data_IF_472096285388
#
_entry.id   IF_472096285388
#
_cell.length_a   1.000
_cell.length_b   1.000
_cell.length_c   1.000
_cell.angle_alpha   90.00
_cell.angle_beta   90.00
_cell.angle_gamma   90.00
#
_symmetry.space_group_name_H-M   'P 1'
#
loop_
_entity.id
_entity.type
_entity.pdbx_description
1 polymer ?
#
# COMPACT_ATOMS: atom_id res chain seq x y z
N UNK A 1 3.59 52.09 -71.54
CA UNK A 1 2.28 53.03 -71.48
C UNK A 1 1.64 52.13 -70.88
N UNK A 2 0.82 52.11 -69.80
CA UNK A 2 1.31 53.03 -68.31
C UNK A 2 0.68 52.05 -67.41
N UNK A 3 0.05 51.78 -66.22
CA UNK A 3 -0.44 52.07 -65.08
C UNK A 3 -1.33 51.28 -64.81
N UNK A 4 -1.38 50.04 -63.55
CA UNK A 4 -1.56 50.76 -62.17
C UNK A 4 -3.53 50.56 -62.14
N UNK A 5 -3.44 49.68 -60.88
CA UNK A 5 -4.86 49.96 -60.70
C UNK A 5 -5.76 49.13 -60.04
N UNK A 6 -5.24 48.55 -59.05
CA UNK A 6 -5.84 47.15 -58.47
C UNK A 6 -7.46 46.84 -57.51
N UNK A 7 -7.71 45.92 -57.43
CA UNK A 7 -8.88 45.87 -56.07
C UNK A 7 -8.71 44.39 -55.11
N UNK A 8 -8.64 44.61 -54.13
CA UNK A 8 -8.24 43.28 -53.46
C UNK A 8 -9.43 42.10 -52.99
N UNK A 9 -8.97 40.77 -53.28
CA UNK A 9 -9.71 40.04 -52.45
C UNK A 9 -8.94 39.36 -51.64
N UNK A 10 -9.72 39.72 -50.35
CA UNK A 10 -8.91 39.21 -48.93
C UNK A 10 -8.94 37.42 -48.85
N UNK A 11 -7.85 37.22 -48.81
CA UNK A 11 -7.54 35.79 -47.99
C UNK A 11 -7.60 35.52 -46.38
N UNK A 12 -8.78 35.14 -45.77
CA UNK A 12 -8.17 34.83 -44.39
C UNK A 12 -8.18 33.08 -44.20
N UNK A 13 -6.95 33.05 -43.71
CA UNK A 13 -6.56 31.55 -43.56
C UNK A 13 -6.22 31.88 -42.40
N UNK A 14 -7.01 31.18 -41.31
CA UNK A 14 -6.17 31.42 -39.78
C UNK A 14 -6.72 29.62 -39.38
N UNK A 15 -5.23 29.29 -38.63
CA UNK A 15 -4.57 28.26 -38.07
C UNK A 15 -5.07 27.46 -36.99
N UNK A 16 -5.68 26.60 -36.37
CA UNK A 16 -6.51 25.43 -35.61
C UNK A 16 -4.94 25.07 -34.97
N UNK A 17 -4.19 25.65 -34.28
CA UNK A 17 -3.21 24.64 -33.27
C UNK A 17 -4.08 24.28 -32.00
N UNK A 18 -4.48 23.53 -31.62
CA UNK A 18 -4.58 22.96 -29.86
C UNK A 18 -3.44 22.37 -29.45
N UNK A 19 -3.30 23.20 -28.58
CA UNK A 19 -1.97 22.87 -27.75
C UNK A 19 -2.41 22.10 -26.31
N UNK A 20 -2.14 20.80 -26.18
CA UNK A 20 -2.12 19.81 -24.90
C UNK A 20 -1.14 20.17 -23.71
N UNK A 21 -1.87 20.85 -22.88
CA UNK A 21 -0.97 20.60 -21.67
C UNK A 21 -1.55 19.98 -20.31
N UNK A 22 -1.08 18.82 -19.76
CA UNK A 22 -1.11 18.10 -18.83
C UNK A 22 -1.53 19.21 -17.39
N UNK A 23 -2.77 18.71 -16.65
CA UNK A 23 -2.19 18.73 -15.25
C UNK A 23 -1.74 18.43 -14.28
N UNK A 24 -0.79 18.42 -13.47
CA UNK A 24 -0.17 17.84 -12.38
C UNK A 24 -1.03 17.81 -10.97
N UNK A 25 -1.16 16.82 -10.47
CA UNK A 25 -1.89 16.37 -9.14
C UNK A 25 -0.91 16.59 -7.78
N UNK A 26 -0.86 17.08 -7.06
CA UNK A 26 -0.52 17.28 -5.58
C UNK A 26 -1.19 17.75 -4.48
N UNK A 27 -1.26 16.28 -3.35
CA UNK A 27 -1.99 16.07 -2.40
C UNK A 27 -1.70 16.61 -1.08
N UNK A 28 -2.36 17.92 -0.41
CA UNK A 28 -1.81 18.09 1.00
C UNK A 28 -2.87 17.34 1.78
N UNK A 29 -2.43 16.84 2.66
CA UNK A 29 -3.05 16.24 4.33
C UNK A 29 -3.51 17.37 4.73
N UNK A 30 -4.60 17.60 4.99
CA UNK A 30 -5.43 18.66 6.13
C UNK A 30 -5.91 17.38 7.28
N UNK A 31 -5.68 17.67 8.65
CA UNK A 31 -6.19 17.59 9.74
C UNK A 31 -7.40 17.71 10.20
N UNK A 32 -8.09 16.77 10.28
CA UNK A 32 -9.56 16.99 10.54
C UNK A 32 -9.88 16.78 12.12
N UNK A 33 -10.05 17.83 13.28
CA UNK A 33 -10.66 16.90 14.42
C UNK A 33 -12.02 17.51 14.17
N UNK A 34 -12.51 15.71 14.49
CA UNK A 34 -13.76 14.94 14.39
C UNK A 34 -14.56 15.55 15.57
N UNK A 35 -15.93 16.19 15.44
CA UNK A 35 -16.64 16.17 16.75
C UNK A 35 -17.40 15.01 16.79
N UNK A 36 -17.51 14.72 18.00
CA UNK A 36 -18.41 13.49 18.83
C UNK A 36 -19.64 12.84 17.98
N UNK A 37 -19.78 11.46 18.03
CA UNK A 37 -21.40 11.07 17.24
C UNK A 37 -22.64 11.54 17.97
N UNK A 38 -23.61 11.91 18.01
CA UNK A 38 -24.72 11.70 18.60
C UNK A 38 -25.62 10.32 18.47
N UNK A 39 -25.87 9.91 19.63
CA UNK A 39 -26.30 8.27 19.84
C UNK A 39 -27.96 8.25 19.22
N UNK A 40 -28.45 9.40 18.38
CA UNK A 40 -30.06 9.30 18.46
C UNK A 40 -30.92 9.42 17.06
N UNK A 41 -29.45 8.97 16.01
CA UNK A 41 -29.98 8.57 14.56
C UNK A 41 -29.61 7.17 14.38
N UNK A 42 -28.43 5.95 15.09
CA UNK A 42 -28.67 4.86 14.81
C UNK A 42 -29.47 3.86 14.57
N UNK A 43 -30.84 3.94 15.20
CA UNK A 43 -31.41 2.90 14.98
C UNK A 43 -32.83 2.82 13.94
N UNK A 44 -32.70 3.63 12.94
CA UNK A 44 -33.52 3.19 11.57
C UNK A 44 -33.08 3.39 10.44
N UNK A 45 -32.96 1.91 9.96
CA UNK A 45 -32.26 1.31 8.95
C UNK A 45 -30.92 0.33 9.33
N UNK A 46 -31.17 -0.73 9.66
CA UNK A 46 -29.72 -1.84 9.96
C UNK A 46 -28.86 -1.91 8.26
N UNK A 47 -28.26 -0.82 7.97
CA UNK A 47 -26.61 -1.33 7.24
C UNK A 47 -26.04 -0.47 7.62
N UNK A 48 -24.52 -0.96 7.91
CA UNK A 48 -23.34 -0.73 8.42
C UNK A 48 -23.21 -0.06 7.62
N UNK A 49 -22.33 1.58 7.98
CA UNK A 49 -21.35 2.28 7.62
C UNK A 49 -20.33 2.22 6.78
N UNK A 50 -19.79 0.49 6.73
CA UNK A 50 -18.93 -0.22 5.91
C UNK A 50 -19.69 -0.21 4.57
N UNK A 51 -20.43 -0.23 4.33
CA UNK A 51 -21.73 -1.11 2.88
C UNK A 51 -21.57 0.42 2.45
N UNK A 52 -21.65 1.58 3.01
CA UNK A 52 -22.06 3.12 2.41
C UNK A 52 -20.38 3.12 1.39
N UNK A 53 -19.35 2.70 1.39
CA UNK A 53 -18.15 3.38 1.21
C UNK A 53 -17.51 2.25 -0.43
N UNK A 54 -18.49 1.22 -0.92
CA UNK A 54 -18.99 0.65 -1.80
C UNK A 54 -19.43 0.66 -3.05
N UNK A 55 -20.40 1.45 -2.76
CA UNK A 55 -21.41 2.19 -3.35
C UNK A 55 -21.32 3.01 -4.50
N UNK A 56 -20.06 3.48 -4.94
CA UNK A 56 -19.80 4.22 -6.32
C UNK A 56 -20.21 2.82 -7.57
N UNK A 57 -21.25 1.85 -7.24
CA UNK A 57 -21.09 0.75 -8.60
C UNK A 57 -20.91 1.15 -10.22
N UNK A 58 -19.81 1.34 -10.57
CA UNK A 58 -19.96 1.72 -11.68
C UNK A 58 -21.17 0.47 -12.44
N UNK A 59 -21.94 1.54 -13.42
CA UNK A 59 -23.30 1.36 -13.58
C UNK A 59 -23.18 -0.27 -14.63
N UNK A 60 -22.37 -0.09 -15.25
CA UNK A 60 -22.06 -1.63 -15.84
C UNK A 60 -20.92 -2.40 -15.16
N UNK A 61 -21.01 -3.51 -15.05
CA UNK A 61 -20.35 -4.51 -14.38
C UNK A 61 -19.39 -5.14 -15.48
N UNK A 62 -18.27 -5.66 -15.00
CA UNK A 62 -16.90 -5.67 -15.85
C UNK A 62 -17.31 -6.94 -16.51
N UNK A 63 -17.44 -7.76 -17.34
CA UNK A 63 -17.11 -8.85 -18.52
C UNK A 63 -15.71 -9.89 -17.89
N UNK A 64 -14.97 -8.99 -18.62
CA UNK A 64 -13.52 -9.20 -18.18
C UNK A 64 -12.70 -7.86 -17.88
N UNK A 65 -11.41 -8.04 -17.23
CA UNK A 65 -11.02 -6.58 -16.92
C UNK A 65 -10.83 -5.88 -18.15
N UNK A 66 -11.78 -4.37 -17.82
CA UNK A 66 -11.36 -3.26 -19.00
C UNK A 66 -12.63 -3.42 -19.84
N UNK A 67 -13.34 -4.43 -19.82
CA UNK A 67 -14.88 -4.85 -20.80
C UNK A 67 -15.98 -4.65 -19.94
N UNK A 68 -16.94 -3.83 -20.24
CA UNK A 68 -18.08 -3.56 -19.76
C UNK A 68 -19.32 -4.33 -20.09
N UNK A 69 -20.25 -5.02 -19.97
CA UNK A 69 -21.03 -5.76 -19.67
C UNK A 69 -22.11 -4.79 -20.57
N UNK A 70 -22.26 -3.57 -20.35
CA UNK A 70 -23.29 -2.63 -21.37
C UNK A 70 -22.73 -2.55 -22.61
N UNK A 71 -23.70 -1.92 -23.15
CA UNK A 71 -23.32 -0.98 -24.46
C UNK A 71 -23.14 0.18 -24.30
N UNK A 72 -22.05 0.96 -24.98
CA UNK A 72 -21.90 2.20 -24.89
C UNK A 72 -23.52 2.95 -24.31
N UNK A 73 -24.08 2.99 -25.47
CA UNK A 73 -25.58 3.23 -25.79
C UNK A 73 -26.61 2.95 -24.27
N UNK A 74 -26.32 1.70 -23.94
CA UNK A 74 -26.69 1.17 -22.74
C UNK A 74 -26.86 1.77 -20.82
N UNK A 75 -25.30 2.02 -21.37
CA UNK A 75 -24.38 2.95 -20.25
C UNK A 75 -25.06 4.57 -20.57
N UNK A 76 -25.29 5.14 -21.92
CA UNK A 76 -26.12 6.27 -21.76
C UNK A 76 -27.07 6.49 -21.15
N UNK A 77 -27.73 5.75 -21.54
CA UNK A 77 -29.00 5.95 -21.04
C UNK A 77 -29.11 5.57 -19.30
N UNK A 78 -28.71 4.36 -18.94
CA UNK A 78 -28.73 3.92 -17.22
C UNK A 78 -27.98 5.21 -16.29
N UNK A 79 -26.99 5.82 -17.21
CA UNK A 79 -26.49 6.97 -16.95
C UNK A 79 -27.34 8.54 -16.61
N UNK A 80 -28.59 8.12 -17.39
CA UNK A 80 -29.35 9.46 -18.03
C UNK A 80 -28.66 10.83 -18.66
N UNK A 81 -27.75 10.07 -18.97
CA UNK A 81 -26.87 11.72 -19.68
C UNK A 81 -28.09 12.10 -20.95
N UNK A 82 -28.87 11.29 -21.61
CA UNK A 82 -29.54 12.02 -22.70
C UNK A 82 -30.54 13.40 -21.63
N UNK A 83 -30.49 13.65 -20.07
CA UNK A 83 -31.00 14.99 -19.26
C UNK A 83 -29.94 16.06 -19.39
N UNK A 84 -28.42 15.98 -20.62
CA UNK A 84 -28.18 17.23 -20.62
C UNK A 84 -26.67 16.61 -19.07
N UNK A 85 -25.93 17.65 -19.45
CA UNK A 85 -24.23 18.02 -19.01
C UNK A 85 -24.18 19.55 -17.74
N UNK A 86 -24.41 18.60 -16.46
CA UNK A 86 -24.08 19.33 -15.45
C UNK A 86 -22.95 20.52 -15.28
N UNK A 87 -23.90 21.23 -16.09
CA UNK A 87 -22.71 22.51 -16.33
C UNK A 87 -22.53 23.46 -14.78
N UNK A 88 -21.63 22.90 -13.80
CA UNK A 88 -21.00 23.89 -12.43
C UNK A 88 -19.53 23.79 -12.41
N UNK A 89 -19.46 25.24 -13.30
CA UNK A 89 -18.24 25.73 -13.23
C UNK A 89 -17.78 26.30 -11.89
N UNK A 90 -16.78 25.02 -11.23
CA UNK A 90 -15.89 24.78 -9.88
C UNK A 90 -14.81 26.04 -10.37
N UNK A 91 -15.12 27.19 -9.14
CA UNK A 91 -13.99 27.98 -9.38
C UNK A 91 -12.92 27.66 -9.42
N UNK A 92 -12.41 28.10 -10.68
CA UNK A 92 -10.37 28.28 -10.38
C UNK A 92 -10.05 27.86 -9.15
N UNK A 93 -9.04 26.78 -8.24
CA UNK A 93 -8.37 26.86 -7.79
C UNK A 93 -7.20 28.01 -7.72
N UNK A 94 -7.58 29.53 -6.59
CA UNK A 94 -6.42 30.23 -6.92
C UNK A 94 -5.15 29.76 -6.62
N UNK A 95 -4.05 30.30 -7.18
CA UNK A 95 -2.76 30.04 -7.29
C UNK A 95 -2.16 30.97 -6.07
N UNK A 96 -1.06 30.11 -5.15
CA UNK A 96 -0.48 30.31 -4.14
C UNK A 96 -0.09 32.01 -4.79
N UNK A 97 -0.18 32.95 -3.71
CA UNK A 97 0.43 33.98 -3.50
C UNK A 97 2.29 33.58 -3.96
N UNK A 98 3.03 34.36 -5.01
CA UNK A 98 4.41 34.49 -5.17
C UNK A 98 4.98 35.25 -4.07
N UNK A 99 4.62 35.99 -3.57
CA UNK A 99 4.94 37.05 -2.58
C UNK A 99 4.11 36.65 -1.09
N UNK A 100 4.80 37.24 0.28
CA UNK A 100 3.83 37.45 1.14
C UNK A 100 4.38 38.38 2.49
N UNK A 101 3.44 39.44 2.52
CA UNK A 101 4.17 40.50 2.96
C UNK A 101 4.37 40.07 4.17
N UNK A 102 5.71 40.05 5.25
CA UNK A 102 5.92 40.37 6.16
C UNK A 102 6.19 41.56 6.90
N UNK A 103 5.39 41.48 8.04
CA UNK A 103 6.00 42.65 9.01
C UNK A 103 6.71 42.61 9.39
N UNK A 104 7.79 44.28 9.58
CA UNK A 104 8.98 44.40 10.27
C UNK A 104 9.08 45.33 11.46
N UNK A 105 9.27 45.12 12.58
CA UNK A 105 9.52 45.68 13.77
C UNK A 105 10.54 47.13 13.35
N UNK A 106 10.04 48.09 14.32
CA UNK A 106 11.35 49.19 14.59
C UNK A 106 10.36 50.33 13.53
N UNK A 107 10.02 51.74 14.64
CA UNK A 107 9.53 53.01 14.27
C UNK A 107 9.45 53.72 13.05
N UNK A 108 11.09 53.56 12.50
CA UNK A 108 11.77 54.09 11.22
C UNK A 108 11.49 52.87 10.19
N UNK A 109 11.22 51.87 9.96
CA UNK A 109 11.40 50.53 9.26
C UNK A 109 10.67 50.09 8.10
N UNK A 110 9.32 50.71 8.03
CA UNK A 110 8.19 51.25 6.80
C UNK A 110 7.54 50.00 6.97
N UNK A 111 7.34 49.51 8.10
CA UNK A 111 6.26 48.34 8.37
C UNK A 111 5.74 47.11 7.72
N UNK A 112 6.14 46.86 6.32
CA UNK A 112 5.79 45.79 5.82
C UNK A 112 6.79 45.49 4.25
N UNK A 113 7.59 44.33 4.40
CA UNK A 113 8.30 43.90 3.08
C UNK A 113 7.78 42.59 2.36
N UNK A 114 7.56 43.06 1.18
CA UNK A 114 6.78 41.91 -0.02
C UNK A 114 8.29 40.70 0.40
N UNK A 115 7.89 39.48 0.37
CA UNK A 115 9.48 38.09 0.32
C UNK A 115 8.78 37.10 0.07
N UNK A 116 9.44 36.31 -1.11
CA UNK A 116 8.88 35.45 -1.62
C UNK A 116 8.87 34.46 -1.50
N UNK A 117 7.78 33.21 -1.12
CA UNK A 117 7.42 32.15 -0.87
C UNK A 117 8.35 31.23 -1.01
N UNK A 118 9.09 31.00 -1.98
CA UNK A 118 10.44 30.18 -2.44
C UNK A 118 11.24 30.93 -2.84
N UNK A 119 12.68 30.84 -2.00
CA UNK A 119 13.84 31.13 -2.33
C UNK A 119 14.52 30.38 -3.44
N UNK A 120 14.89 30.75 -4.32
CA UNK A 120 15.96 30.64 -5.24
C UNK A 120 17.08 29.78 -4.43
N UNK A 121 18.12 29.04 -4.82
CA UNK A 121 18.66 28.12 -4.32
C UNK A 121 20.48 29.19 -4.56
N UNK A 122 21.14 29.53 -3.69
CA UNK A 122 22.45 29.89 -3.24
C UNK A 122 23.37 29.02 -4.92
N UNK A 123 23.00 28.13 -5.25
CA UNK A 123 24.41 27.35 -5.77
C UNK A 123 23.47 26.50 -6.96
N UNK A 124 24.26 27.10 -8.03
CA UNK A 124 23.69 26.36 -9.38
C UNK A 124 24.78 24.96 -9.51
N UNK A 125 24.53 23.93 -10.05
CA UNK A 125 25.15 22.92 -10.65
C UNK A 125 26.15 23.25 -11.85
N UNK A 126 26.91 23.12 -12.82
CA UNK A 126 27.08 23.29 -14.01
C UNK A 126 26.66 22.53 -14.90
N UNK A 127 25.95 21.44 -14.39
CA UNK A 127 25.11 20.16 -15.54
C UNK A 127 24.21 20.06 -14.82
N UNK A 128 22.67 19.96 -15.78
CA UNK A 128 21.85 19.56 -15.35
C UNK A 128 21.79 18.47 -15.59
N UNK A 129 21.08 17.54 -14.16
CA UNK A 129 20.48 16.65 -14.16
C UNK A 129 19.26 16.11 -15.01
N UNK A 130 19.02 15.40 -15.72
CA UNK A 130 18.05 14.71 -16.69
C UNK A 130 17.02 14.11 -15.80
N UNK A 131 15.80 14.95 -15.70
CA UNK A 131 14.42 14.45 -15.12
C UNK A 131 14.01 13.25 -15.77
N UNK A 132 13.39 11.66 -14.95
CA UNK A 132 13.21 10.53 -15.30
C UNK A 132 11.69 10.78 -15.65
N UNK A 133 11.07 10.29 -16.95
CA UNK A 133 10.02 10.82 -17.00
C UNK A 133 9.09 9.37 -16.04
N UNK A 134 7.88 10.29 -15.67
CA UNK A 134 7.05 9.61 -14.91
C UNK A 134 6.22 8.41 -15.16
N UNK A 135 6.85 7.63 -14.99
CA UNK A 135 5.93 5.39 -15.27
C UNK A 135 4.52 6.10 -14.46
N UNK A 136 3.62 5.07 -15.51
CA UNK A 136 2.66 5.06 -14.93
C UNK A 136 2.36 3.57 -13.95
N UNK A 137 3.72 2.84 -13.83
CA UNK A 137 3.35 1.30 -12.72
C UNK A 137 3.77 1.90 -11.67
N UNK A 138 2.71 1.65 -10.89
CA UNK A 138 2.68 1.45 -9.37
C UNK A 138 2.92 -0.41 -9.11
N UNK A 139 3.76 -0.20 -7.49
CA UNK A 139 3.76 -1.51 -6.82
C UNK A 139 2.07 -2.20 -6.85
N UNK A 140 1.77 -3.30 -6.99
CA UNK A 140 0.79 -3.75 -6.21
C UNK A 140 1.24 -5.03 -5.58
N UNK A 141 0.64 -5.22 -4.62
CA UNK A 141 0.67 -6.61 -3.67
C UNK A 141 0.59 -7.41 -4.56
N UNK A 142 1.33 -8.91 -3.89
CA UNK A 142 1.45 -9.87 -5.02
C UNK A 142 -0.33 -10.78 -4.37
N UNK A 143 -0.93 -11.45 -5.61
CA UNK A 143 -1.82 -12.02 -5.59
C UNK A 143 -1.69 -13.63 -4.97
N UNK A 144 -2.40 -13.97 -4.01
CA UNK A 144 -2.46 -15.03 -2.95
C UNK A 144 -2.83 -16.57 -4.11
N UNK A 145 -1.88 -16.92 -3.89
CA UNK A 145 -1.87 -18.39 -4.53
C UNK A 145 -3.03 -19.17 -3.88
N UNK A 146 -4.35 -19.55 -4.86
CA UNK A 146 -5.05 -20.33 -4.26
C UNK A 146 -5.14 -21.72 -3.61
N UNK A 147 -3.65 -22.65 -3.65
CA UNK A 147 -3.27 -23.78 -2.33
C UNK A 147 -3.07 -23.05 -1.02
N UNK A 148 -2.89 -21.38 -1.14
CA UNK A 148 -2.67 -21.05 0.02
C UNK A 148 -4.48 -20.87 0.56
N UNK A 149 -4.34 -21.15 1.59
CA UNK A 149 -5.97 -20.60 2.66
C UNK A 149 -5.73 -20.97 4.00
N UNK A 150 -6.31 -19.59 4.55
CA UNK A 150 -5.87 -19.69 5.99
C UNK A 150 -6.34 -20.58 6.34
N UNK A 151 -5.09 -20.81 7.68
CA UNK A 151 -5.02 -22.41 8.17
C UNK A 151 -4.12 -23.70 7.61
N UNK A 152 -3.97 -23.41 6.13
CA UNK A 152 -2.95 -24.22 5.71
C UNK A 152 -1.47 -24.63 6.22
N UNK A 153 -1.07 -25.85 6.41
CA UNK A 153 0.91 -25.72 6.67
C UNK A 153 1.23 -25.45 5.96
N UNK A 154 2.61 -24.81 5.71
CA UNK A 154 3.58 -23.90 4.85
C UNK A 154 4.90 -24.38 5.71
N UNK A 155 5.52 -24.87 4.31
CA UNK A 155 6.97 -25.32 4.83
C UNK A 155 8.05 -23.98 4.30
N UNK A 156 8.53 -23.78 5.24
CA UNK A 156 9.44 -22.83 4.65
C UNK A 156 11.33 -23.24 4.19
N UNK A 157 11.27 -22.30 3.25
CA UNK A 157 12.38 -23.03 2.58
C UNK A 157 13.75 -22.28 2.78
N UNK A 158 13.32 -20.68 3.05
CA UNK A 158 14.76 -19.81 3.23
C UNK A 158 14.95 -19.60 4.63
N UNK A 159 15.42 -19.03 4.97
CA UNK A 159 16.07 -18.00 6.52
C UNK A 159 16.18 -19.33 7.62
N UNK A 160 16.84 -18.59 8.40
CA UNK A 160 16.65 -19.33 9.67
C UNK A 160 15.85 -20.67 10.49
N UNK A 161 14.57 -20.39 9.67
CA UNK A 161 13.50 -21.54 10.14
C UNK A 161 13.06 -22.30 8.95
N UNK A 162 14.28 -22.63 8.17
CA UNK A 162 14.02 -23.44 7.03
C UNK A 162 13.50 -24.94 7.18
N UNK A 163 13.04 -25.64 6.54
CA UNK A 163 12.79 -27.06 6.62
C UNK A 163 11.40 -27.20 8.07
N UNK A 164 11.20 -25.87 8.66
CA UNK A 164 9.63 -25.74 9.09
C UNK A 164 8.76 -25.92 8.68
N UNK A 165 7.94 -26.57 9.40
CA UNK A 165 6.95 -26.50 8.64
C UNK A 165 5.91 -25.92 10.01
N UNK A 166 4.89 -24.57 9.38
CA UNK A 166 4.51 -23.26 10.17
C UNK A 166 2.67 -23.42 9.43
N UNK A 167 1.94 -22.74 10.31
CA UNK A 167 0.62 -22.55 9.74
C UNK A 167 0.63 -21.18 9.28
N UNK A 168 -0.36 -20.89 8.17
CA UNK A 168 -0.59 -19.62 8.21
C UNK A 168 -2.16 -19.20 8.47
N UNK A 169 -1.80 -17.66 8.39
CA UNK A 169 -2.92 -16.86 9.21
C UNK A 169 -3.80 -16.19 7.99
N UNK A 170 -2.93 -14.83 8.19
CA UNK A 170 -3.24 -14.09 7.18
C UNK A 170 -2.53 -13.17 6.20
N UNK A 171 -3.20 -12.93 5.21
CA UNK A 171 -1.92 -11.89 4.22
C UNK A 171 -1.95 -10.56 4.75
N UNK A 172 -0.68 -10.13 4.76
CA UNK A 172 -0.94 -8.65 5.10
C UNK A 172 -1.08 -7.49 3.95
N UNK A 173 -0.74 -6.37 3.96
CA UNK A 173 -1.35 -5.18 3.06
C UNK A 173 -0.13 -5.11 1.65
N UNK A 174 1.43 -5.88 2.55
CA UNK A 174 2.26 -5.91 1.71
C UNK A 174 2.16 -7.03 0.41
N UNK A 175 1.36 -8.30 0.95
CA UNK A 175 0.91 -8.93 -0.11
C UNK A 175 2.13 -10.47 0.95
N UNK A 176 2.84 -9.95 2.11
CA UNK A 176 3.65 -10.66 2.61
C UNK A 176 2.36 -11.68 3.28
N UNK A 177 3.02 -13.34 3.62
CA UNK A 177 2.01 -14.04 4.63
C UNK A 177 2.63 -14.07 6.31
N UNK A 178 1.06 -13.59 6.48
CA UNK A 178 1.82 -13.35 8.33
C UNK A 178 1.89 -15.51 8.83
N UNK A 179 2.49 -15.55 9.48
CA UNK A 179 2.78 -16.99 9.59
C UNK A 179 3.22 -17.48 11.02
N UNK A 180 2.96 -18.60 11.62
CA UNK A 180 3.03 -18.83 13.25
C UNK A 180 3.43 -20.31 13.22
N UNK A 181 4.67 -20.56 13.72
CA UNK A 181 4.05 -22.09 13.77
C UNK A 181 4.28 -21.83 15.42
N UNK A 182 3.32 -22.80 16.05
CA UNK A 182 3.36 -22.18 17.68
C UNK A 182 4.44 -22.95 18.15
N UNK A 183 5.24 -21.81 19.11
CA UNK A 183 6.16 -21.52 19.39
C UNK A 183 6.62 -22.41 20.35
N UNK A 184 5.67 -22.82 21.44
CA UNK A 184 6.16 -24.49 21.84
C UNK A 184 6.49 -25.41 21.28
N UNK A 185 6.09 -25.81 19.94
CA UNK A 185 6.29 -26.73 19.19
C UNK A 185 7.57 -26.88 18.48
N UNK A 186 7.49 -25.56 17.81
CA UNK A 186 8.42 -25.57 16.35
C UNK A 186 9.70 -24.38 16.42
N UNK A 187 9.70 -23.26 17.59
CA UNK A 187 10.20 -22.37 18.42
C UNK A 187 9.85 -21.11 16.97
N UNK A 188 9.09 -20.56 16.10
CA UNK A 188 9.11 -20.55 15.23
C UNK A 188 7.99 -19.03 15.45
N UNK A 189 8.46 -18.05 15.87
CA UNK A 189 7.40 -16.69 16.48
C UNK A 189 6.76 -16.40 15.27
N UNK A 190 5.49 -15.45 15.81
CA UNK A 190 4.70 -15.01 14.85
C UNK A 190 5.65 -14.05 13.80
N UNK A 191 5.55 -14.56 12.30
CA UNK A 191 6.78 -13.54 11.65
C UNK A 191 6.41 -13.32 9.68
N UNK A 192 7.07 -12.60 9.36
CA UNK A 192 6.45 -12.18 7.96
C UNK A 192 7.03 -12.92 7.05
N UNK A 193 6.35 -13.43 6.02
CA UNK A 193 6.97 -14.54 5.32
C UNK A 193 6.69 -14.23 3.94
N UNK A 194 7.65 -14.66 2.56
CA UNK A 194 7.09 -13.94 1.32
C UNK A 194 6.55 -15.26 0.56
N UNK A 195 5.43 -15.69 -0.11
CA UNK A 195 4.86 -16.23 -0.87
C UNK A 195 5.84 -17.39 -1.44
N UNK A 196 6.71 -16.71 -2.13
CA UNK A 196 7.43 -17.56 -2.83
C UNK A 196 8.90 -18.41 -2.12
N UNK A 197 9.07 -18.23 -1.25
CA UNK A 197 9.63 -19.06 -0.31
C UNK A 197 9.30 -20.22 0.80
N UNK A 198 7.88 -20.55 0.31
CA UNK A 198 6.94 -21.22 0.87
C UNK A 198 6.44 -22.47 -0.72
N UNK A 199 6.37 -23.81 0.43
CA UNK A 199 5.37 -24.82 -0.42
C UNK A 199 4.35 -24.27 0.54
N UNK A 200 3.18 -24.67 -0.28
CA UNK A 200 1.60 -25.16 0.64
C UNK A 200 1.33 -26.33 0.47
N UNK A 201 1.17 -27.54 1.57
CA UNK A 201 0.65 -28.58 2.02
C UNK A 201 -0.45 -28.64 1.82
N UNK A 202 -1.34 -29.81 1.63
CA UNK A 202 -2.49 -30.39 1.50
C UNK A 202 -2.92 -30.10 2.77
N UNK A 203 -2.32 -30.02 4.02
CA UNK A 203 -2.51 -30.30 5.41
C UNK A 203 -3.63 -28.52 5.62
N UNK A 204 -4.61 -29.26 6.47
CA UNK A 204 -5.23 -27.57 6.92
C UNK A 204 -5.59 -27.57 8.39
N UNK A 205 -5.20 -26.63 9.06
CA UNK A 205 -5.68 -27.10 10.46
C UNK A 205 -7.18 -25.67 10.27
N UNK A 206 -8.29 -26.09 11.03
CA UNK A 206 -9.72 -24.96 11.46
C UNK A 206 -9.29 -23.68 11.90
N UNK A 207 -9.02 -22.70 11.46
CA UNK A 207 -8.90 -21.37 12.53
C UNK A 207 -9.88 -20.88 12.48
N UNK A 208 -10.94 -21.07 12.01
CA UNK A 208 -12.52 -20.74 12.10
C UNK A 208 -12.67 -19.80 13.39
N UNK A 209 -12.25 -20.28 14.84
CA UNK A 209 -12.58 -19.33 15.55
C UNK A 209 -11.51 -18.37 16.49
N UNK A 210 -10.19 -18.16 15.24
CA UNK A 210 -9.52 -17.36 15.92
C UNK A 210 -9.27 -15.89 14.82
N UNK A 211 -9.65 -14.70 15.80
CA UNK A 211 -9.76 -13.50 15.30
C UNK A 211 -8.46 -12.86 15.47
N UNK A 212 -7.49 -12.88 14.11
CA UNK A 212 -6.51 -12.46 14.02
C UNK A 212 -6.44 -10.92 14.06
N UNK A 213 -6.06 -10.20 15.63
CA UNK A 213 -6.20 -8.66 15.71
C UNK A 213 -5.67 -8.02 14.57
N UNK A 214 -6.36 -6.66 13.93
CA UNK A 214 -5.64 -5.97 13.28
C UNK A 214 -4.59 -4.60 13.53
N UNK A 215 -4.19 -5.04 15.05
CA UNK A 215 -2.89 -4.76 15.22
C UNK A 215 -1.41 -5.37 14.48
N UNK A 216 -1.73 -6.77 13.50
CA UNK A 216 -0.98 -7.19 13.17
C UNK A 216 -0.39 -7.06 12.04
N UNK A 217 0.29 -6.02 11.82
CA UNK A 217 0.34 -5.04 9.97
C UNK A 217 1.42 -5.16 10.00
N UNK A 218 2.10 -4.70 8.62
CA UNK A 218 3.77 -4.80 8.17
C UNK A 218 4.77 -3.41 9.13
N UNK A 219 3.87 -2.65 9.87
CA UNK A 219 4.90 -1.59 10.41
C UNK A 219 5.05 -2.47 11.89
N UNK A 220 4.23 -3.41 12.36
CA UNK A 220 4.26 -4.05 13.78
C UNK A 220 5.81 -4.89 13.53
N UNK A 221 6.22 -5.43 12.62
CA UNK A 221 7.58 -6.34 11.91
C UNK A 221 8.33 -5.56 11.26
N UNK A 222 8.08 -4.08 11.14
CA UNK A 222 9.27 -3.59 10.75
C UNK A 222 10.71 -3.10 12.13
N UNK A 223 11.30 -3.61 11.38
CA UNK A 223 12.98 -4.04 12.06
C UNK A 223 13.45 -2.45 12.51
N UNK A 224 13.34 -1.70 13.95
CA UNK A 224 14.08 -0.81 14.12
C UNK A 224 15.25 -0.54 13.54
N UNK A 225 15.31 0.99 12.51
CA UNK A 225 16.52 1.63 11.95
C UNK A 225 17.76 2.44 13.69
N UNK A 226 18.36 1.59 13.68
CA UNK A 226 19.50 1.80 14.61
C UNK A 226 20.20 2.74 13.41
N UNK A 227 19.37 4.20 13.50
CA UNK A 227 20.68 5.15 12.74
C UNK A 227 21.10 5.94 13.98
N UNK A 228 22.37 5.57 14.53
CA UNK A 228 23.12 6.08 15.62
C UNK A 228 23.78 6.89 14.72
N UNK A 229 24.14 8.46 14.63
CA UNK A 229 24.86 9.27 13.88
C UNK A 229 26.31 8.95 14.62
N UNK A 230 26.82 7.50 14.26
CA UNK A 230 28.22 7.65 14.29
C UNK A 230 28.88 7.94 13.30
N UNK A 231 30.31 8.32 13.52
CA UNK A 231 31.34 8.23 12.44
C UNK A 231 31.39 7.62 11.95
N UNK A 232 31.67 7.66 10.30
CA UNK A 232 32.47 6.41 9.47
C UNK A 232 33.12 5.54 9.99
N UNK A 233 34.13 5.77 10.76
CA UNK A 233 35.36 4.80 11.26
C UNK A 233 34.30 4.02 12.21
N UNK A 234 33.35 5.04 13.31
CA UNK A 234 32.91 4.11 14.32
C UNK A 234 31.98 2.85 13.67
N UNK A 235 31.69 2.90 12.46
CA UNK A 235 30.48 1.84 11.77
C UNK A 235 31.63 0.90 11.51
N UNK A 236 32.86 1.17 10.76
CA UNK A 236 33.75 0.11 10.36
C UNK A 236 34.49 -1.07 11.66
N UNK A 237 34.19 -0.38 12.61
CA UNK A 237 35.02 -1.54 13.45
C UNK A 237 34.08 -2.18 14.23
N UNK A 238 32.49 -1.43 14.18
CA UNK A 238 31.06 -2.42 14.91
C UNK A 238 30.70 -3.00 14.21
N UNK A 239 31.03 -3.53 12.90
CA UNK A 239 30.31 -4.47 11.62
C UNK A 239 31.07 -5.77 12.03
N UNK A 240 32.16 -5.88 12.40
CA UNK A 240 33.09 -7.16 12.85
C UNK A 240 32.95 -7.51 14.23
N UNK A 241 32.07 -6.68 15.09
CA UNK A 241 31.66 -7.23 16.24
C UNK A 241 30.15 -7.86 16.32
N UNK A 242 30.09 -9.23 16.78
CA UNK A 242 28.65 -9.64 16.78
C UNK A 242 27.71 -9.26 17.33
N UNK A 243 27.03 -8.37 16.80
CA UNK A 243 25.63 -7.67 16.58
C UNK A 243 24.82 -8.07 18.01
N UNK A 244 24.81 -7.64 19.16
CA UNK A 244 24.14 -7.99 20.49
C UNK A 244 22.65 -8.34 20.04
N UNK A 245 22.39 -9.51 20.61
CA UNK A 245 20.77 -9.62 20.18
C UNK A 245 20.05 -8.83 21.58
N UNK A 246 18.96 -7.66 19.97
CA UNK A 246 17.93 -7.07 20.92
C UNK A 246 17.23 -7.88 21.68
N UNK A 247 17.35 -7.75 23.00
CA UNK A 247 16.14 -8.25 23.91
C UNK A 247 14.58 -8.09 22.96
N UNK A 248 13.74 -9.11 23.03
CA UNK A 248 12.87 -9.25 22.42
C UNK A 248 11.59 -8.80 23.43
N UNK A 249 10.62 -7.63 23.39
CA UNK A 249 9.87 -6.73 23.98
C UNK A 249 9.31 -7.54 24.48
N UNK A 250 8.39 -7.63 25.62
CA UNK A 250 7.41 -8.17 26.35
C UNK A 250 6.32 -8.57 25.91
N UNK A 251 5.82 -7.38 25.07
CA UNK A 251 4.43 -7.31 24.51
C UNK A 251 4.64 -8.25 23.24
N UNK A 252 5.52 -8.42 22.27
CA UNK A 252 5.91 -9.40 21.46
C UNK A 252 5.63 -11.13 21.72
N UNK A 253 6.19 -11.82 23.32
CA UNK A 253 5.90 -12.63 23.87
C UNK A 253 4.52 -13.00 24.44
N UNK A 254 3.77 -12.00 24.74
CA UNK A 254 2.49 -11.95 25.17
C UNK A 254 1.70 -12.05 23.79
N UNK A 255 1.64 -11.54 23.05
CA UNK A 255 0.91 -11.56 21.44
C UNK A 255 0.89 -13.12 21.43
N UNK A 256 2.59 -13.19 21.01
CA UNK A 256 2.31 -14.75 20.74
C UNK A 256 2.05 -15.73 21.23
N UNK A 257 1.90 -15.94 22.89
CA UNK A 257 0.70 -16.66 23.75
C UNK A 257 -0.29 -16.38 23.26
N UNK A 258 -1.25 -15.43 23.57
CA UNK A 258 -3.10 -15.71 23.00
C UNK A 258 -2.72 -16.08 21.73
N UNK A 259 -1.96 -16.23 20.60
CA UNK A 259 -2.06 -17.04 19.32
C UNK A 259 -2.07 -17.65 19.09
N UNK A 260 -1.31 -18.62 20.26
CA UNK A 260 -0.76 -19.71 19.96
C UNK A 260 -1.70 -20.81 20.84
N UNK A 261 -2.37 -20.31 22.02
CA UNK A 261 -3.44 -20.47 22.53
C UNK A 261 -4.80 -21.44 22.17
N UNK A 262 -4.88 -20.39 21.21
CA UNK A 262 -5.94 -20.73 20.84
C UNK A 262 -5.94 -21.32 19.63
N UNK A 263 -4.39 -21.55 18.99
CA UNK A 263 -3.98 -22.95 17.47
C UNK A 263 -4.06 -24.17 18.34
N UNK A 264 -3.11 -24.19 19.82
CA UNK A 264 -3.16 -25.42 20.45
C UNK A 264 -4.44 -26.11 20.10
N UNK A 265 -5.03 -25.94 20.88
CA UNK A 265 -6.20 -26.53 20.94
C UNK A 265 -7.01 -27.22 19.88
N UNK A 266 -7.08 -26.03 18.86
CA UNK A 266 -7.50 -27.08 17.47
C UNK A 266 -6.18 -27.81 17.17
N UNK A 267 -5.06 -28.07 17.09
CA UNK A 267 -3.64 -28.33 17.11
C UNK A 267 -3.96 -30.18 17.48
N UNK A 268 -4.35 -29.82 18.70
CA UNK A 268 -4.67 -30.76 19.95
C UNK A 268 -5.58 -31.71 19.62
N UNK A 269 -6.52 -31.85 18.73
CA UNK A 269 -7.67 -32.27 17.93
C UNK A 269 -7.74 -33.14 16.86
N UNK A 270 -6.35 -32.59 16.40
CA UNK A 270 -5.93 -34.16 15.34
C UNK A 270 -4.95 -34.35 15.42
N UNK A 271 -4.94 -35.76 15.32
CA UNK A 271 -3.71 -37.21 15.77
C UNK A 271 -2.65 -36.65 15.35
N UNK A 272 -1.31 -36.99 16.03
CA UNK A 272 -0.14 -36.59 15.32
C UNK A 272 0.41 -35.22 14.64
N UNK A 273 -0.59 -34.21 14.26
CA UNK A 273 -0.11 -33.06 13.90
C UNK A 273 0.60 -32.25 14.96
N UNK A 274 0.75 -32.10 16.31
CA UNK A 274 1.51 -31.50 17.18
C UNK A 274 3.40 -32.06 16.30
N UNK A 275 2.92 -33.85 16.49
CA UNK A 275 4.75 -33.85 15.76
C UNK A 275 4.77 -33.71 14.75
N UNK A 276 3.81 -33.69 13.64
CA UNK A 276 4.18 -33.35 12.03
C UNK A 276 4.58 -31.98 12.32
N UNK A 277 4.03 -31.06 12.82
CA UNK A 277 4.77 -29.73 12.99
C UNK A 277 6.14 -30.18 13.55
N UNK A 278 6.27 -30.44 14.61
CA UNK A 278 7.73 -30.39 15.30
C UNK A 278 8.68 -30.81 14.40
N UNK A 279 8.62 -32.03 13.68
CA UNK A 279 9.81 -32.36 12.58
C UNK A 279 9.98 -31.54 11.18
N UNK A 280 11.17 -31.52 11.17
CA UNK A 280 11.83 -30.45 10.33
C UNK A 280 11.29 -31.12 8.90
N UNK A 281 11.17 -30.40 7.34
CA UNK A 281 11.50 -30.91 6.22
C UNK A 281 12.46 -31.13 5.96
N UNK A 282 12.84 -31.88 4.91
CA UNK A 282 14.19 -32.16 3.96
C UNK A 282 14.07 -33.01 2.90
N UNK A 283 14.63 -33.34 2.25
CA UNK A 283 15.06 -34.29 1.07
C UNK A 283 15.90 -35.44 1.16
N UNK A 284 15.62 -36.75 1.01
CA UNK A 284 16.31 -38.02 1.81
C UNK A 284 16.76 -38.67 0.19
N UNK A 285 17.92 -39.59 -0.19
CA UNK A 285 17.99 -39.49 -0.74
C UNK A 285 16.85 -40.50 -1.70
N UNK A 286 16.91 -40.22 -2.93
CA UNK A 286 15.64 -41.27 -4.06
C UNK A 286 14.68 -40.56 -3.61
N UNK A 287 14.25 -39.35 -3.19
CA UNK A 287 12.86 -38.59 -3.22
C UNK A 287 13.43 -37.69 -3.80
N UNK A 288 12.42 -37.33 -4.47
CA UNK A 288 12.22 -35.95 -6.06
C UNK A 288 11.25 -35.11 -5.92
N UNK A 289 11.49 -34.03 -5.79
CA UNK A 289 10.15 -32.85 -5.44
C UNK A 289 9.03 -32.88 -6.29
N UNK A 290 9.17 -33.16 -7.79
CA UNK A 290 8.56 -33.52 -8.73
C UNK A 290 7.32 -34.44 -8.55
N UNK A 291 7.90 -35.50 -7.91
CA UNK A 291 7.29 -36.79 -7.88
C UNK A 291 6.26 -36.88 -6.30
N UNK A 292 6.86 -35.70 -5.63
CA UNK A 292 6.06 -35.45 -4.32
C UNK A 292 4.76 -34.37 -4.52
N UNK A 293 3.63 -35.12 -3.43
CA UNK A 293 2.41 -34.32 -3.48
C UNK A 293 2.69 -33.54 -2.08
N UNK A 294 2.12 -32.33 -1.92
CA UNK A 294 3.05 -31.40 -0.95
C UNK A 294 0.51 -31.53 -0.23
#
# INVERSE_FOLDING_TARGET
MDNCGGRERQAETEAYRYDIRCFPWNYVVSSSHSPAPNPALDNIIGIGLDDLKNTRMARSKELVPGVGRLSRSQVFAKRALYKGQKKSTKPAAESPAETVEKAIGGEKNGGKRLVPTTKAPRFYSAEDVRQPKKSRKSPKPPSLRSSITPGTVLILLAGRYRGKRVVFLKQLTSGLLLVTGPYKINGVPLRRVNQAYVIATSTKVDISGLKVDEKFNDSYFAKPSTKTASSAEEEFFEDGKPKAKQPIPESKAADQKEVDNALLASIKKTENLSKYLKASWGLSKGQFPHQLVF
#
